data_IF_887606521267
#
_entry.id   IF_887606521267
#
_cell.length_a   1.000
_cell.length_b   1.000
_cell.length_c   1.000
_cell.angle_alpha   90.00
_cell.angle_beta   90.00
_cell.angle_gamma   90.00
#
_symmetry.space_group_name_H-M   'P 1'
#
loop_
_entity.id
_entity.type
_entity.pdbx_description
1 polymer ?
#
# COMPACT_ATOMS: atom_id res chain seq x y z
N UNK A 1 5.98 5.67 -11.08
CA UNK A 1 7.00 4.77 -10.01
C UNK A 1 6.04 3.92 -9.47
N UNK A 2 6.74 3.23 -8.38
CA UNK A 2 5.37 2.06 -7.77
C UNK A 2 6.07 2.56 -6.02
N UNK A 3 5.08 3.02 -5.64
CA UNK A 3 5.00 2.96 -4.04
C UNK A 3 4.28 1.84 -3.35
N UNK A 4 5.30 1.84 -2.23
CA UNK A 4 5.45 0.47 -1.72
C UNK A 4 4.50 1.41 -0.37
N UNK A 5 3.70 0.22 0.06
CA UNK A 5 2.40 1.33 1.60
C UNK A 5 2.76 0.06 2.26
N UNK A 6 2.98 -0.38 3.12
CA UNK A 6 2.94 -1.33 4.05
C UNK A 6 2.30 -0.86 5.16
N UNK A 7 0.81 -1.96 5.28
CA UNK A 7 -0.70 -1.58 6.35
C UNK A 7 -0.29 -2.75 7.05
N UNK A 8 0.15 -2.01 8.59
CA UNK A 8 0.13 -3.07 9.69
C UNK A 8 -0.26 -2.06 10.70
N UNK A 9 -1.03 -2.39 11.67
CA UNK A 9 -2.07 -1.61 12.72
C UNK A 9 -2.52 -0.20 12.42
N UNK A 10 -3.21 -0.40 11.06
CA UNK A 10 -3.42 1.04 10.66
C UNK A 10 -4.59 1.58 11.69
N UNK A 11 -4.28 3.09 11.30
CA UNK A 11 -5.10 3.99 11.93
C UNK A 11 -6.21 4.48 10.71
N UNK A 12 -7.11 4.70 10.36
CA UNK A 12 -8.18 5.03 9.28
C UNK A 12 -7.77 6.66 8.50
N UNK A 13 -7.72 7.46 9.68
CA UNK A 13 -7.38 8.56 9.31
C UNK A 13 -5.84 8.96 9.11
N UNK A 14 -4.70 8.50 9.60
CA UNK A 14 -3.72 8.45 8.29
C UNK A 14 -3.47 7.59 7.45
N UNK A 15 -3.83 6.13 7.46
CA UNK A 15 -4.18 5.57 5.82
C UNK A 15 -4.98 6.38 4.82
N UNK A 16 -6.00 7.08 5.06
CA UNK A 16 -6.75 8.06 4.30
C UNK A 16 -5.81 9.39 3.90
N UNK A 17 -5.24 10.27 4.62
CA UNK A 17 -4.38 11.36 3.92
C UNK A 17 -3.05 10.53 3.12
N UNK A 18 -2.65 9.37 3.42
CA UNK A 18 -1.32 8.48 2.97
C UNK A 18 -1.62 8.55 1.84
N UNK A 19 -3.26 8.04 0.96
CA UNK A 19 -3.54 7.62 0.01
C UNK A 19 -4.27 8.75 -0.71
N UNK A 20 -4.43 9.54 0.16
CA UNK A 20 -4.96 11.26 -0.38
C UNK A 20 -3.68 11.91 -1.54
N UNK A 21 -2.74 11.64 -0.35
CA UNK A 21 -1.05 12.20 -0.86
C UNK A 21 -0.89 11.29 -2.19
N UNK A 22 -1.02 9.93 -1.72
CA UNK A 22 -0.36 9.27 -3.33
C UNK A 22 -1.78 9.52 -4.45
N UNK A 23 -2.97 9.80 -4.40
CA UNK A 23 -3.67 10.26 -5.71
C UNK A 23 -3.96 11.18 -5.98
N UNK A 24 -3.21 12.62 -5.20
CA UNK A 24 -2.76 13.71 -5.18
C UNK A 24 -1.20 13.91 -6.27
N UNK A 25 -0.43 13.26 -6.64
CA UNK A 25 0.77 13.27 -7.06
C UNK A 25 0.51 14.16 -8.59
N UNK A 26 1.44 15.17 -8.83
CA UNK A 26 1.62 15.79 -9.93
C UNK A 26 1.90 15.07 -11.25
N UNK A 27 2.48 13.65 -10.65
CA UNK A 27 2.94 12.84 -12.13
C UNK A 27 1.70 11.58 -11.91
N UNK A 28 1.02 11.33 -12.88
CA UNK A 28 0.00 10.15 -12.57
C UNK A 28 0.72 8.56 -12.96
N UNK A 29 1.66 8.78 -13.17
CA UNK A 29 2.48 7.30 -13.54
C UNK A 29 2.50 6.88 -12.45
N UNK A 30 1.92 6.61 -11.47
CA UNK A 30 2.63 5.64 -10.02
C UNK A 30 1.60 4.81 -9.75
N UNK A 31 1.95 3.32 -9.16
CA UNK A 31 1.61 2.15 -9.05
C UNK A 31 1.72 2.70 -7.48
N UNK A 32 0.35 1.58 -6.62
CA UNK A 32 0.47 1.95 -5.42
C UNK A 32 0.17 0.45 -5.20
N UNK A 33 1.35 -0.12 -4.12
CA UNK A 33 1.08 -1.38 -3.72
C UNK A 33 0.94 -1.37 -2.49
N UNK A 34 0.14 -1.88 -1.92
CA UNK A 34 -0.78 -1.83 -0.95
C UNK A 34 -0.06 -3.14 -0.16
N UNK A 35 0.62 -3.16 1.06
CA UNK A 35 0.98 -4.46 1.60
C UNK A 35 0.36 -4.68 2.72
N UNK A 36 -0.62 -6.12 3.25
CA UNK A 36 -1.07 -6.44 4.03
C UNK A 36 -0.44 -7.28 5.10
N UNK A 37 -0.17 -7.87 5.95
CA UNK A 37 0.26 -8.66 6.48
C UNK A 37 -0.23 -9.61 6.67
N UNK A 38 0.19 -11.18 6.63
CA UNK A 38 -0.74 -12.54 7.34
C UNK A 38 -1.49 -12.28 8.47
N UNK A 39 -0.71 -12.19 9.45
CA UNK A 39 -0.74 -11.90 11.04
C UNK A 39 -1.64 -10.64 11.36
N UNK A 40 -1.86 -10.15 10.48
CA UNK A 40 -3.10 -8.77 10.82
C UNK A 40 -4.07 -8.98 9.89
N UNK A 41 -5.17 -10.15 10.36
CA UNK A 41 -6.37 -10.03 9.67
C UNK A 41 -7.73 -8.27 9.43
N UNK A 42 -7.22 -7.74 10.77
CA UNK A 42 -7.80 -6.77 11.24
C UNK A 42 -7.44 -5.36 9.97
N UNK A 43 -6.36 -5.17 9.62
CA UNK A 43 -5.83 -4.07 8.64
C UNK A 43 -6.64 -4.04 7.06
N UNK A 44 -6.55 -5.64 6.76
CA UNK A 44 -7.55 -5.87 5.54
C UNK A 44 -8.79 -5.29 5.74
N UNK A 45 -9.30 -5.96 6.61
CA UNK A 45 -11.06 -5.59 6.36
C UNK A 45 -11.60 -4.41 6.85
N UNK A 46 -10.33 -3.04 7.53
CA UNK A 46 -10.72 -1.92 7.87
C UNK A 46 -10.58 -1.03 5.97
N UNK A 47 -9.25 -1.74 5.62
CA UNK A 47 -8.31 -0.63 4.22
C UNK A 47 -9.35 -1.24 2.83
N UNK A 48 -9.88 -2.38 2.93
CA UNK A 48 -10.28 -2.72 1.82
C UNK A 48 -11.79 -1.93 1.05
N UNK A 49 -12.33 -1.57 1.66
CA UNK A 49 -13.64 -1.10 1.59
C UNK A 49 -13.66 0.94 1.21
N UNK A 50 -12.29 1.38 1.40
CA UNK A 50 -12.02 2.48 1.05
C UNK A 50 -11.29 2.06 -0.23
N UNK A 51 -10.62 1.49 -0.63
CA UNK A 51 -10.11 1.46 -2.13
C UNK A 51 -11.49 0.84 -2.89
N UNK A 52 -12.38 0.73 -2.79
CA UNK A 52 -13.34 0.17 -3.76
C UNK A 52 -14.22 1.57 -4.94
N UNK A 53 -13.55 2.50 -4.48
CA UNK A 53 -13.89 3.30 -5.76
C UNK A 53 -13.07 3.77 -6.38
N UNK A 54 -11.90 3.09 -6.39
CA UNK A 54 -10.47 3.33 -6.62
C UNK A 54 -9.89 1.69 -7.51
N UNK A 55 -11.00 0.91 -7.83
CA UNK A 55 -10.49 -0.37 -8.31
C UNK A 55 -10.29 -0.54 -9.81
N UNK A 56 -10.22 0.40 -10.36
CA UNK A 56 -9.70 0.48 -11.98
C UNK A 56 -8.48 1.22 -11.62
N UNK A 57 -7.87 2.01 -10.55
CA UNK A 57 -6.73 2.92 -10.44
C UNK A 57 -5.62 1.80 -10.61
N UNK A 58 -4.23 2.51 -10.27
CA UNK A 58 -3.16 1.67 -10.58
C UNK A 58 -3.03 1.13 -8.97
N UNK A 59 -3.80 0.84 -7.95
CA UNK A 59 -3.66 0.46 -7.23
C UNK A 59 -3.91 -0.94 -6.89
N UNK A 60 -2.71 -1.50 -6.39
CA UNK A 60 -3.10 -3.23 -5.67
C UNK A 60 -2.76 -3.59 -4.46
N UNK A 61 -3.13 -4.76 -3.82
CA UNK A 61 -3.24 -5.18 -2.80
C UNK A 61 -2.73 -6.34 -2.98
N UNK A 62 -1.17 -6.60 -2.23
CA UNK A 62 -0.68 -7.93 -1.89
C UNK A 62 -0.32 -8.55 -0.58
N UNK A 63 -0.16 -9.47 0.02
CA UNK A 63 -0.76 -10.16 1.41
C UNK A 63 1.19 -10.92 1.01
N UNK A 64 1.31 -10.15 2.15
CA UNK A 64 2.68 -10.92 3.15
C UNK A 64 2.97 -11.69 3.82
N UNK A 65 3.59 -12.66 3.74
CA UNK A 65 3.80 -13.90 4.50
C UNK A 65 4.98 -13.99 5.13
N UNK A 66 5.98 -12.50 4.71
CA UNK A 66 7.33 -12.63 5.89
C UNK A 66 7.05 -11.78 6.84
N UNK A 67 7.80 -11.92 7.65
CA UNK A 67 7.70 -11.37 9.20
C UNK A 67 8.57 -10.15 9.10
N UNK A 68 7.88 -8.74 9.71
CA UNK A 68 8.23 -7.39 10.18
C UNK A 68 7.84 -6.31 9.12
N UNK A 69 8.65 -5.28 9.14
CA UNK A 69 8.78 -3.99 7.88
C UNK A 69 9.27 -4.82 6.84
N UNK A 70 10.53 -5.92 6.77
CA UNK A 70 11.53 -6.29 5.70
C UNK A 70 10.46 -7.28 4.95
N UNK A 71 9.53 -7.88 5.76
CA UNK A 71 8.99 -8.79 4.97
C UNK A 71 8.13 -7.88 4.13
N UNK A 72 7.17 -6.96 4.28
CA UNK A 72 6.63 -5.76 3.56
C UNK A 72 6.97 -5.82 2.34
N UNK A 73 8.32 -4.77 2.40
CA UNK A 73 9.10 -4.13 1.44
C UNK A 73 9.37 -5.91 0.29
N UNK A 74 10.37 -6.66 1.08
CA UNK A 74 10.24 -7.53 0.16
C UNK A 74 9.29 -8.32 -0.61
N UNK A 75 7.84 -8.08 -0.60
CA UNK A 75 6.84 -8.78 -0.79
C UNK A 75 6.62 -7.55 -2.22
N UNK A 76 6.19 -6.36 -1.89
CA UNK A 76 6.35 -5.24 -2.48
C UNK A 76 7.17 -5.53 -3.49
N UNK A 77 8.64 -5.20 -3.40
CA UNK A 77 9.13 -5.30 -4.52
C UNK A 77 9.29 -6.28 -5.14
N UNK A 78 8.69 -7.56 -4.82
CA UNK A 78 8.93 -9.07 -6.19
C UNK A 78 7.59 -8.62 -6.75
N UNK A 79 6.69 -7.26 -6.23
CA UNK A 79 5.15 -6.82 -7.41
C UNK A 79 5.76 -5.92 -8.21
N UNK A 80 6.57 -4.83 -7.88
CA UNK A 80 6.97 -4.01 -8.26
C UNK A 80 7.43 -3.64 -9.75
N UNK A 81 6.74 -3.39 -10.58
CA UNK A 81 7.54 -3.43 -12.34
C UNK A 81 7.55 -2.31 -12.67
N UNK A 82 8.03 -1.26 -12.19
CA UNK A 82 8.44 0.26 -12.77
C UNK A 82 10.08 0.42 -12.45
N UNK A 83 10.43 1.45 -13.24
CA UNK A 83 12.32 1.31 -12.53
C UNK A 83 12.46 2.02 -10.98
N UNK A 84 11.67 2.58 -11.09
CA UNK A 84 11.68 3.66 -9.25
C UNK A 84 10.28 3.11 -8.85
N UNK A 85 11.05 2.64 -7.29
CA UNK A 85 10.16 2.70 -6.02
C UNK A 85 10.76 3.43 -4.75
N UNK A 86 9.23 3.43 -4.25
CA UNK A 86 9.42 4.71 -3.04
C UNK A 86 8.29 3.74 -1.43
N UNK A 87 9.00 3.67 -0.74
CA UNK A 87 8.13 3.20 0.58
C UNK A 87 7.50 5.13 0.85
N UNK A 88 6.15 4.39 1.37
CA UNK A 88 5.23 5.25 2.01
C UNK A 88 4.76 4.60 3.20
N UNK A 89 5.07 4.91 4.15
CA UNK A 89 4.13 3.89 5.32
C UNK A 89 2.91 4.69 5.38
N UNK A 90 1.69 3.87 6.15
CA UNK A 90 0.24 4.13 5.93
C UNK A 90 0.19 5.11 6.94
N UNK A 91 0.83 5.55 7.89
CA UNK A 91 0.60 7.15 8.76
C UNK A 91 1.40 8.03 8.45
N UNK A 92 2.27 7.80 7.28
CA UNK A 92 2.69 9.63 6.84
C UNK A 92 2.33 9.48 5.10
#
# INVERSE_FOLDING_TARGET
>A
MTVLMPCRNVELSFFREALSSVLSQTDPRWNLCIIVHADDPDTPALILPELECYKDSGISVVRSEGRMITGAHNAGMAHARTPYVCALHADD
#
